data_IF_593262509562
#
_entry.id   IF_593262509562
#
_cell.length_a   1.000
_cell.length_b   1.000
_cell.length_c   1.000
_cell.angle_alpha   90.00
_cell.angle_beta   90.00
_cell.angle_gamma   90.00
#
_symmetry.space_group_name_H-M   'P 1'
#
loop_
_entity.id
_entity.type
_entity.pdbx_description
1 polymer ?
#
# COMPACT_ATOMS: atom_id res chain seq x y z
N UNK A 1 -21.98 -49.11 -46.34
CA UNK A 1 -22.04 -50.03 -47.54
C UNK A 1 -23.07 -50.59 -47.30
N UNK A 2 -23.90 -50.79 -48.24
CA UNK A 2 -25.12 -51.69 -48.06
C UNK A 2 -24.86 -53.20 -47.84
N UNK A 3 -25.60 -53.68 -47.02
CA UNK A 3 -24.69 -54.95 -47.12
C UNK A 3 -25.74 -55.76 -48.39
N UNK A 4 -25.31 -56.85 -48.95
CA UNK A 4 -26.07 -57.67 -50.11
C UNK A 4 -27.20 -58.01 -49.87
N UNK A 5 -28.42 -56.99 -50.81
CA UNK A 5 -29.58 -57.40 -51.13
C UNK A 5 -30.01 -58.57 -51.42
N UNK A 6 -29.43 -59.13 -52.38
CA UNK A 6 -29.76 -59.99 -53.29
C UNK A 6 -30.34 -61.66 -52.49
N UNK A 7 -31.11 -62.00 -52.49
CA UNK A 7 -31.66 -63.38 -52.00
C UNK A 7 -30.44 -64.52 -52.45
N UNK A 8 -30.16 -65.45 -51.62
CA UNK A 8 -29.12 -66.13 -51.92
C UNK A 8 -30.09 -67.53 -52.02
N UNK A 9 -30.38 -67.83 -53.31
CA UNK A 9 -31.26 -68.84 -53.87
C UNK A 9 -29.81 -70.08 -53.96
N UNK A 10 -30.29 -71.09 -52.90
CA UNK A 10 -29.91 -72.22 -53.05
C UNK A 10 -30.71 -73.49 -53.67
N UNK A 11 -31.56 -73.28 -54.73
CA UNK A 11 -32.90 -74.08 -55.23
C UNK A 11 -31.75 -75.26 -56.39
N UNK A 12 -30.80 -74.80 -56.19
CA UNK A 12 -29.64 -75.60 -57.51
C UNK A 12 -28.26 -76.08 -56.86
N UNK A 13 -28.48 -76.58 -55.28
CA UNK A 13 -27.35 -76.77 -54.70
C UNK A 13 -27.12 -77.73 -53.53
N UNK A 14 -28.86 -78.71 -53.67
CA UNK A 14 -28.63 -79.47 -52.73
C UNK A 14 -29.48 -80.66 -52.97
N UNK A 15 -30.10 -80.98 -55.02
CA UNK A 15 -30.29 -82.46 -55.47
C UNK A 15 -29.71 -82.53 -56.76
N UNK A 16 -29.48 -84.11 -56.81
CA UNK A 16 -28.68 -84.57 -58.12
C UNK A 16 -29.37 -83.92 -59.56
N UNK A 17 -30.79 -83.71 -59.18
CA UNK A 17 -30.83 -82.75 -60.81
C UNK A 17 -30.62 -81.19 -61.04
N UNK A 18 -29.68 -80.43 -59.98
CA UNK A 18 -29.25 -79.09 -60.28
C UNK A 18 -28.51 -79.01 -61.42
N UNK A 19 -28.82 -77.68 -61.68
CA UNK A 19 -27.74 -77.02 -62.94
C UNK A 19 -26.52 -76.62 -62.61
N UNK A 20 -24.92 -77.35 -62.46
CA UNK A 20 -24.35 -76.87 -61.90
C UNK A 20 -23.48 -75.39 -62.50
N UNK A 21 -24.28 -75.06 -63.46
CA UNK A 21 -24.14 -73.70 -64.56
C UNK A 21 -24.66 -72.39 -63.59
N UNK A 22 -25.82 -72.23 -62.49
CA UNK A 22 -26.21 -71.56 -62.11
C UNK A 22 -25.86 -71.46 -60.90
N UNK A 23 -25.56 -72.36 -59.57
CA UNK A 23 -24.72 -72.44 -58.67
C UNK A 23 -23.84 -71.70 -58.87
N UNK A 24 -22.60 -72.10 -59.83
CA UNK A 24 -21.97 -71.14 -60.14
C UNK A 24 -21.62 -70.05 -60.13
N UNK A 25 -23.10 -69.03 -60.70
CA UNK A 25 -22.83 -67.61 -60.71
C UNK A 25 -23.59 -67.46 -59.51
N UNK A 26 -23.73 -68.13 -58.60
CA UNK A 26 -24.43 -67.45 -56.92
C UNK A 26 -22.81 -67.40 -56.52
N UNK A 27 -22.31 -69.09 -56.54
CA UNK A 27 -21.27 -68.71 -55.77
C UNK A 27 -20.35 -67.49 -55.80
N UNK A 28 -19.91 -67.30 -57.39
CA UNK A 28 -19.09 -66.26 -57.98
C UNK A 28 -19.59 -64.89 -57.71
N UNK A 29 -21.07 -64.66 -57.10
CA UNK A 29 -21.35 -62.97 -56.71
C UNK A 29 -21.31 -63.35 -55.00
N UNK A 30 -21.36 -64.28 -54.51
CA UNK A 30 -20.61 -64.07 -52.97
C UNK A 30 -19.59 -63.49 -53.15
N UNK A 31 -18.40 -64.49 -53.76
CA UNK A 31 -17.21 -64.30 -53.54
C UNK A 31 -16.97 -62.90 -54.31
N UNK A 32 -17.49 -62.47 -55.52
CA UNK A 32 -17.23 -60.96 -55.53
C UNK A 32 -18.07 -59.70 -54.38
N UNK A 33 -19.07 -60.68 -53.75
CA UNK A 33 -19.58 -59.36 -52.58
C UNK A 33 -18.61 -59.41 -51.49
N UNK A 34 -17.89 -60.51 -51.22
CA UNK A 34 -16.95 -60.77 -49.94
C UNK A 34 -15.69 -60.06 -50.50
N UNK A 35 -15.47 -60.14 -51.51
CA UNK A 35 -14.23 -59.00 -51.69
C UNK A 35 -14.39 -57.65 -52.03
N UNK A 36 -15.50 -57.10 -52.22
CA UNK A 36 -16.10 -55.94 -51.88
C UNK A 36 -15.99 -55.46 -50.82
N UNK A 37 -16.23 -55.90 -49.94
CA UNK A 37 -16.26 -55.69 -48.74
C UNK A 37 -15.08 -55.82 -47.71
N UNK A 38 -14.16 -56.93 -48.25
CA UNK A 38 -12.44 -56.54 -48.05
C UNK A 38 -11.84 -55.32 -48.48
N UNK A 39 -12.18 -55.28 -49.45
CA UNK A 39 -12.02 -54.05 -50.19
C UNK A 39 -12.51 -52.06 -49.75
N UNK A 40 -13.67 -52.54 -49.51
CA UNK A 40 -14.07 -51.44 -48.44
C UNK A 40 -13.60 -51.46 -46.81
N UNK A 41 -12.98 -52.19 -46.90
CA UNK A 41 -12.28 -51.92 -45.44
C UNK A 41 -11.53 -50.51 -45.30
N UNK A 42 -11.41 -49.73 -44.58
CA UNK A 42 -10.77 -48.38 -44.13
C UNK A 42 -10.76 -47.31 -45.30
N UNK A 43 -11.67 -47.51 -46.16
CA UNK A 43 -12.17 -46.80 -47.40
C UNK A 43 -13.55 -45.49 -46.78
N UNK A 44 -13.29 -44.64 -47.03
CA UNK A 44 -14.37 -43.51 -46.77
C UNK A 44 -15.17 -44.24 -47.32
N UNK A 45 -16.93 -43.90 -46.31
CA UNK A 45 -18.00 -44.27 -46.27
C UNK A 45 -17.77 -45.85 -46.41
N UNK A 46 -16.78 -46.67 -46.24
CA UNK A 46 -16.82 -48.03 -45.90
C UNK A 46 -17.12 -49.09 -44.73
N UNK A 47 -16.23 -49.99 -44.61
CA UNK A 47 -16.04 -50.35 -42.79
C UNK A 47 -14.84 -49.96 -41.95
N UNK A 48 -14.90 -49.86 -40.89
CA UNK A 48 -13.90 -49.23 -40.41
C UNK A 48 -13.10 -50.93 -39.70
N UNK A 49 -11.46 -50.49 -39.92
CA UNK A 49 -10.68 -51.70 -39.33
C UNK A 49 -10.93 -51.40 -37.98
N UNK A 50 -10.31 -52.26 -37.19
CA UNK A 50 -10.21 -52.61 -35.97
C UNK A 50 -8.74 -52.87 -35.80
N UNK A 51 -8.03 -52.13 -34.23
CA UNK A 51 -6.65 -52.45 -33.69
C UNK A 51 -6.49 -53.68 -33.79
N UNK A 52 -5.66 -54.29 -32.69
CA UNK A 52 -4.88 -55.21 -32.04
C UNK A 52 -6.39 -55.54 -30.81
N UNK A 53 -6.82 -53.90 -29.89
CA UNK A 53 -7.64 -54.29 -28.87
C UNK A 53 -9.22 -53.97 -29.26
N UNK A 54 -9.47 -54.51 -30.43
CA UNK A 54 -10.91 -54.41 -31.03
C UNK A 54 -11.75 -52.81 -31.17
N UNK A 55 -10.49 -51.64 -31.54
CA UNK A 55 -10.77 -49.94 -31.08
C UNK A 55 -10.77 -49.77 -32.56
N UNK A 56 -11.48 -48.70 -33.00
CA UNK A 56 -11.23 -48.35 -34.40
C UNK A 56 -10.09 -47.51 -34.33
N UNK A 57 -9.58 -47.13 -35.24
CA UNK A 57 -7.86 -47.10 -35.62
C UNK A 57 -8.33 -45.30 -35.52
N UNK A 58 -7.34 -44.64 -34.62
CA UNK A 58 -7.39 -43.04 -34.73
C UNK A 58 -7.65 -42.55 -35.90
N UNK A 59 -6.84 -43.15 -37.26
CA UNK A 59 -7.12 -42.42 -38.15
C UNK A 59 -7.93 -42.35 -39.26
N UNK A 60 -9.11 -43.46 -38.84
CA UNK A 60 -10.27 -43.80 -39.12
C UNK A 60 -11.70 -42.94 -38.14
N UNK A 61 -11.19 -42.20 -37.33
CA UNK A 61 -11.57 -41.39 -36.59
C UNK A 61 -11.77 -39.47 -37.07
N UNK A 62 -12.57 -39.15 -37.55
CA UNK A 62 -12.07 -37.47 -38.10
C UNK A 62 -12.91 -36.89 -36.82
N UNK A 63 -11.76 -35.40 -36.91
CA UNK A 63 -12.05 -34.58 -36.12
C UNK A 63 -13.56 -34.46 -35.75
N UNK A 64 -13.96 -34.19 -34.68
CA UNK A 64 -15.83 -34.19 -34.29
C UNK A 64 -16.14 -32.99 -34.85
N UNK A 65 -16.92 -31.74 -35.58
CA UNK A 65 -17.12 -31.01 -35.67
C UNK A 65 -17.69 -30.60 -34.22
N UNK A 66 -17.78 -29.02 -34.23
CA UNK A 66 -18.78 -28.46 -33.16
C UNK A 66 -20.34 -29.12 -33.04
N UNK A 67 -20.83 -29.10 -34.45
CA UNK A 67 -22.75 -28.88 -34.80
C UNK A 67 -22.34 -30.99 -33.96
N UNK A 68 -21.64 -31.43 -34.20
CA UNK A 68 -21.54 -33.30 -34.08
C UNK A 68 -21.39 -33.35 -32.30
N UNK A 69 -20.87 -32.06 -31.41
CA UNK A 69 -20.71 -32.39 -29.98
C UNK A 69 -19.21 -32.95 -30.12
N UNK A 70 -17.96 -32.34 -31.20
CA UNK A 70 -16.93 -32.15 -31.10
C UNK A 70 -16.24 -30.55 -30.68
N UNK A 71 -15.23 -30.64 -30.65
CA UNK A 71 -14.28 -29.35 -30.30
C UNK A 71 -13.85 -28.86 -32.00
N UNK A 72 -13.81 -30.00 -32.89
CA UNK A 72 -13.34 -29.35 -34.16
C UNK A 72 -11.74 -28.90 -34.41
N UNK A 73 -11.17 -28.86 -33.08
CA UNK A 73 -9.78 -28.50 -32.68
C UNK A 73 -9.13 -29.66 -32.30
N UNK A 74 -8.16 -30.25 -33.64
CA UNK A 74 -6.92 -30.80 -33.28
C UNK A 74 -5.72 -30.58 -32.72
N UNK A 75 -5.17 -29.34 -32.39
CA UNK A 75 -3.85 -28.84 -32.06
C UNK A 75 -4.33 -27.84 -30.82
N UNK A 76 -2.90 -28.26 -29.99
CA UNK A 76 -3.12 -27.21 -28.57
C UNK A 76 -2.01 -27.09 -27.44
N UNK A 77 -1.52 -25.80 -27.28
CA UNK A 77 -0.65 -26.01 -26.23
C UNK A 77 -0.76 -25.75 -24.61
N UNK A 78 0.16 -26.35 -24.16
CA UNK A 78 -0.56 -25.65 -22.74
C UNK A 78 -0.90 -24.30 -21.83
N UNK A 79 -1.57 -24.38 -21.74
CA UNK A 79 -1.97 -23.32 -20.89
C UNK A 79 -3.22 -22.23 -22.10
N UNK A 80 -3.52 -23.19 -23.01
CA UNK A 80 -4.85 -23.13 -24.24
C UNK A 80 -6.14 -22.65 -23.54
N UNK A 81 -7.06 -22.04 -23.38
CA UNK A 81 -8.10 -22.10 -23.63
C UNK A 81 -9.44 -22.73 -24.23
N UNK A 82 -10.05 -23.12 -24.16
CA UNK A 82 -11.21 -23.42 -25.37
C UNK A 82 -12.50 -22.76 -24.80
N UNK A 83 -12.42 -21.54 -25.98
CA UNK A 83 -14.14 -20.66 -25.70
C UNK A 83 -14.87 -20.97 -27.46
N UNK A 84 -15.94 -20.19 -26.79
CA UNK A 84 -16.94 -20.03 -27.60
C UNK A 84 -16.62 -18.76 -28.75
N UNK A 85 -16.33 -18.57 -29.73
CA UNK A 85 -15.36 -17.03 -30.49
C UNK A 85 -16.78 -16.47 -31.58
N UNK A 86 -17.84 -18.16 -31.74
CA UNK A 86 -19.02 -17.46 -32.62
C UNK A 86 -19.95 -18.77 -32.11
N UNK A 87 -21.39 -18.19 -32.94
CA UNK A 87 -22.80 -19.23 -32.15
C UNK A 87 -22.12 -20.18 -33.04
N UNK A 88 -21.84 -21.76 -32.51
CA UNK A 88 -21.80 -22.70 -32.77
C UNK A 88 -20.22 -23.31 -33.03
N UNK A 89 -19.42 -21.70 -33.23
CA UNK A 89 -17.39 -21.99 -33.15
C UNK A 89 -17.16 -21.76 -32.15
N UNK A 90 -16.36 -23.30 -31.95
CA UNK A 90 -15.27 -23.01 -30.59
C UNK A 90 -14.00 -22.52 -31.75
N UNK A 91 -12.65 -22.37 -30.76
CA UNK A 91 -11.80 -21.77 -31.08
C UNK A 91 -10.46 -21.92 -29.59
N UNK A 92 -9.50 -21.66 -29.63
CA UNK A 92 -8.75 -21.84 -28.77
C UNK A 92 -7.92 -20.53 -28.41
N UNK A 93 -8.12 -19.98 -27.34
CA UNK A 93 -7.01 -18.61 -27.01
C UNK A 93 -5.87 -19.04 -26.36
N UNK A 94 -4.95 -18.26 -26.95
CA UNK A 94 -3.17 -19.04 -26.18
C UNK A 94 -3.47 -18.02 -24.72
N UNK A 95 -1.88 -19.13 -24.31
CA UNK A 95 -2.38 -18.70 -23.01
C UNK A 95 -1.93 -17.52 -22.80
N UNK A 96 -2.08 -16.33 -21.63
CA UNK A 96 -2.11 -15.21 -21.30
C UNK A 96 -0.34 -15.02 -20.76
N UNK A 97 0.09 -13.91 -20.61
CA UNK A 97 1.14 -13.24 -20.12
C UNK A 97 0.64 -13.57 -18.93
N UNK A 98 1.60 -14.23 -17.55
CA UNK A 98 1.72 -14.27 -16.71
C UNK A 98 1.41 -13.30 -15.51
N UNK A 99 0.18 -13.10 -14.31
CA UNK A 99 -0.41 -12.25 -13.92
C UNK A 99 -1.90 -11.44 -14.81
N UNK A 100 -1.88 -12.27 -15.84
CA UNK A 100 -3.26 -11.72 -16.92
C UNK A 100 -4.66 -12.44 -16.11
N UNK A 101 -5.31 -11.93 -16.29
CA UNK A 101 -6.35 -12.76 -15.95
C UNK A 101 -7.54 -12.88 -16.81
N UNK A 102 -8.55 -13.44 -17.31
CA UNK A 102 -9.76 -13.75 -18.76
C UNK A 102 -10.71 -12.80 -18.36
N UNK A 103 -10.66 -12.17 -18.93
CA UNK A 103 -12.08 -10.72 -18.93
C UNK A 103 -13.02 -11.53 -19.97
N UNK A 104 -14.31 -11.77 -19.87
CA UNK A 104 -15.53 -11.66 -20.51
C UNK A 104 -15.71 -10.25 -21.47
N UNK A 105 -15.78 -9.75 -22.50
CA UNK A 105 -16.36 -8.99 -23.28
C UNK A 105 -17.44 -8.91 -23.61
N UNK A 106 -18.63 -9.27 -22.53
CA UNK A 106 -20.01 -9.40 -22.85
C UNK A 106 -20.48 -10.23 -23.57
N UNK A 107 -21.92 -10.29 -24.11
CA UNK A 107 -22.77 -11.28 -24.68
C UNK A 107 -21.60 -10.77 -26.36
N UNK A 108 -21.80 -11.86 -27.15
CA UNK A 108 -21.38 -11.66 -28.75
C UNK A 108 -19.96 -11.53 -28.95
N UNK A 109 -18.97 -11.27 -27.86
CA UNK A 109 -17.78 -10.80 -27.99
C UNK A 109 -16.69 -12.16 -27.45
N UNK A 110 -15.55 -12.50 -27.90
CA UNK A 110 -15.01 -13.25 -27.35
C UNK A 110 -13.81 -13.04 -26.02
N UNK A 111 -13.94 -13.47 -25.00
CA UNK A 111 -12.86 -13.22 -24.25
C UNK A 111 -11.52 -12.95 -24.36
N UNK A 112 -10.70 -11.91 -24.02
CA UNK A 112 -9.60 -11.57 -24.04
C UNK A 112 -8.77 -11.88 -22.73
N UNK A 113 -7.46 -12.13 -22.82
CA UNK A 113 -6.44 -12.10 -21.56
C UNK A 113 -6.22 -10.54 -21.47
N UNK A 114 -6.55 -10.15 -20.36
CA UNK A 114 -6.28 -8.67 -19.81
C UNK A 114 -5.12 -8.39 -18.58
N UNK A 115 -4.25 -7.51 -18.49
CA UNK A 115 -3.81 -7.10 -17.31
C UNK A 115 -4.91 -6.70 -16.37
N UNK A 116 -4.35 -7.43 -14.83
CA UNK A 116 -5.36 -7.57 -13.67
C UNK A 116 -5.29 -5.90 -12.91
N UNK A 117 -6.22 -5.13 -13.60
CA UNK A 117 -6.00 -3.79 -13.05
C UNK A 117 -7.54 -3.79 -12.19
N UNK A 118 -7.24 -3.30 -10.79
CA UNK A 118 -8.73 -3.02 -10.03
C UNK A 118 -8.94 -1.49 -10.34
N UNK A 119 -10.23 -1.31 -10.64
CA UNK A 119 -11.00 -0.01 -10.38
C UNK A 119 -12.13 -0.10 -9.49
N UNK A 120 -12.34 1.26 -8.82
CA UNK A 120 -13.01 1.30 -8.00
C UNK A 120 -12.46 1.87 -6.65
N UNK A 121 -13.28 2.23 -5.55
CA UNK A 121 -12.95 2.36 -4.11
C UNK A 121 -11.96 1.14 -3.12
N UNK A 122 -11.30 1.76 -3.05
CA UNK A 122 -10.24 0.63 -2.10
C UNK A 122 -11.34 0.42 -1.06
N UNK A 123 -12.19 -0.45 -0.73
CA UNK A 123 -13.00 -0.89 0.79
C UNK A 123 -12.51 -2.08 0.76
N UNK A 124 -11.26 -2.55 0.54
CA UNK A 124 -9.97 -3.52 0.98
C UNK A 124 -9.73 -4.00 -0.47
N UNK A 125 -8.25 -4.17 0.24
CA UNK A 125 -6.56 -4.29 -1.04
C UNK A 125 -6.26 -5.46 -0.99
N UNK A 126 -6.87 -6.18 0.05
CA UNK A 126 -6.20 -7.43 0.45
C UNK A 126 -4.34 -7.53 0.64
N UNK A 127 -3.66 -6.66 0.52
CA UNK A 127 -2.56 -5.77 0.58
C UNK A 127 -2.68 -5.57 1.98
N UNK A 128 -1.21 -6.31 2.47
CA UNK A 128 -0.81 -6.24 4.20
C UNK A 128 -0.08 -4.98 4.21
N UNK A 129 -0.26 -4.37 5.84
CA UNK A 129 1.17 -3.59 5.95
C UNK A 129 2.19 -3.47 6.85
N UNK A 130 2.93 -3.80 6.83
CA UNK A 130 4.09 -4.43 8.06
C UNK A 130 4.54 -3.34 9.02
N UNK A 131 4.02 -1.59 8.57
CA UNK A 131 4.25 -0.86 9.44
C UNK A 131 2.98 0.23 9.22
N UNK A 132 2.63 1.25 10.22
CA UNK A 132 1.85 2.59 9.86
C UNK A 132 2.27 3.27 9.06
N UNK A 133 1.83 3.18 7.85
CA UNK A 133 2.18 4.13 6.76
C UNK A 133 0.36 4.87 5.89
N UNK A 134 0.74 5.71 5.69
CA UNK A 134 -0.47 6.86 4.62
C UNK A 134 -0.18 6.42 3.24
N UNK A 135 -1.22 5.04 3.12
CA UNK A 135 -1.07 4.54 1.99
C UNK A 135 -2.25 5.84 0.69
N UNK A 136 -2.19 6.27 -0.39
CA UNK A 136 -2.65 7.21 -1.49
C UNK A 136 -1.80 7.12 -2.39
N UNK A 137 -1.83 8.26 -3.70
CA UNK A 137 -1.02 8.31 -4.45
C UNK A 137 -0.94 9.87 -4.73
N UNK A 138 0.32 10.18 -5.16
CA UNK A 138 0.82 11.76 -5.04
C UNK A 138 0.67 12.45 -6.61
N UNK A 139 0.90 11.72 -7.55
CA UNK A 139 0.64 11.86 -8.85
C UNK A 139 -1.20 11.82 -9.16
N UNK A 140 -1.38 13.27 -9.72
CA UNK A 140 -3.14 12.56 -10.76
C UNK A 140 -3.12 11.84 -11.84
N UNK A 141 -4.04 11.05 -12.09
CA UNK A 141 -3.97 10.09 -13.07
C UNK A 141 -4.82 8.56 -12.85
N UNK A 142 -4.26 7.63 -12.92
CA UNK A 142 -5.02 6.02 -12.79
C UNK A 142 -3.41 5.48 -12.50
N UNK A 143 -3.16 4.59 -11.47
CA UNK A 143 -2.08 4.11 -11.15
C UNK A 143 -2.07 3.31 -9.78
N UNK A 144 -1.22 2.53 -9.34
CA UNK A 144 -1.20 1.69 -8.20
C UNK A 144 -1.15 2.46 -6.91
N UNK A 145 -1.36 1.91 -6.44
CA UNK A 145 -1.45 2.55 -4.40
C UNK A 145 0.12 2.64 -3.85
N UNK A 146 0.85 4.12 -3.68
CA UNK A 146 1.87 4.18 -3.65
C UNK A 146 1.70 4.36 -1.72
N UNK A 147 3.08 4.16 -0.87
CA UNK A 147 3.49 4.86 0.29
C UNK A 147 3.35 6.41 0.52
N UNK A 148 3.08 6.71 0.99
CA UNK A 148 3.02 8.77 1.36
C UNK A 148 3.88 8.54 2.86
N UNK A 149 5.02 9.52 2.45
CA UNK A 149 5.92 10.16 3.57
C UNK A 149 5.63 11.11 4.21
N UNK A 150 4.91 11.10 5.54
CA UNK A 150 4.81 12.11 6.43
C UNK A 150 5.58 13.38 6.66
N UNK A 151 5.27 14.21 6.47
CA UNK A 151 6.03 15.50 6.67
C UNK A 151 6.45 15.67 8.25
N UNK A 152 7.63 16.83 8.42
CA UNK A 152 7.87 16.85 9.91
C UNK A 152 6.69 17.58 10.52
N UNK A 153 6.05 18.06 10.40
CA UNK A 153 4.39 19.09 11.06
C UNK A 153 3.81 17.80 10.95
N UNK A 154 3.25 16.83 10.93
CA UNK A 154 2.57 15.31 10.97
C UNK A 154 3.24 14.24 11.79
N UNK A 155 2.37 13.40 12.73
CA UNK A 155 2.31 12.75 12.90
C UNK A 155 1.30 11.60 12.66
N UNK A 156 1.80 10.15 12.38
CA UNK A 156 0.82 9.12 12.10
C UNK A 156 0.85 8.26 13.43
N UNK A 157 -0.28 8.20 14.70
CA UNK A 157 -0.06 7.20 15.31
C UNK A 157 -1.69 6.44 15.78
N UNK A 158 -1.39 5.34 15.93
CA UNK A 158 -2.66 4.89 16.10
C UNK A 158 -3.06 5.11 14.98
N UNK A 159 -2.98 4.87 13.89
CA UNK A 159 -3.97 5.27 12.40
C UNK A 159 -4.88 6.98 12.47
N UNK A 160 -4.57 7.86 13.10
CA UNK A 160 -4.88 8.99 13.70
C UNK A 160 -3.29 9.54 12.97
N UNK A 161 -3.67 10.52 11.41
CA UNK A 161 -2.81 11.64 11.42
C UNK A 161 -2.95 12.78 12.29
N UNK A 162 -2.21 13.00 12.65
CA UNK A 162 -2.49 14.68 13.64
C UNK A 162 -1.29 15.87 13.52
N UNK A 163 -1.72 16.81 13.90
CA UNK A 163 -0.12 17.35 13.85
C UNK A 163 1.12 17.20 15.05
N UNK A 164 1.81 17.32 14.63
CA UNK A 164 3.35 17.48 15.33
C UNK A 164 2.96 18.36 16.32
N UNK A 165 2.75 18.14 17.59
CA UNK A 165 2.19 19.11 18.59
C UNK A 165 3.38 20.52 18.52
N UNK A 166 2.41 21.47 17.73
CA UNK A 166 2.97 23.17 17.69
C UNK A 166 2.08 24.05 18.76
N UNK A 167 2.24 23.91 19.76
CA UNK A 167 2.97 24.87 20.43
C UNK A 167 3.59 25.44 20.48
N UNK A 168 3.92 26.61 19.77
CA UNK A 168 4.93 27.64 19.23
C UNK A 168 6.41 27.41 20.41
N UNK A 169 5.76 27.10 21.62
CA UNK A 169 6.71 27.55 22.88
C UNK A 169 7.20 25.67 22.86
N UNK A 170 8.70 25.43 22.74
CA UNK A 170 9.13 24.20 23.41
C UNK A 170 10.06 24.33 24.46
N UNK A 171 9.48 23.50 25.56
CA UNK A 171 10.18 23.72 27.31
C UNK A 171 11.51 23.30 26.87
N UNK A 172 12.01 24.18 27.14
CA UNK A 172 14.05 24.06 26.87
C UNK A 172 14.18 23.06 28.56
N UNK A 173 13.88 23.86 29.39
CA UNK A 173 14.08 22.96 30.96
C UNK A 173 13.27 24.29 32.09
N UNK A 174 13.49 23.61 33.26
CA UNK A 174 12.64 24.29 34.29
C UNK A 174 13.64 24.89 35.11
N UNK A 175 14.21 25.32 35.76
CA UNK A 175 14.73 25.82 36.70
C UNK A 175 14.57 26.06 38.21
N UNK A 176 14.49 24.79 39.06
CA UNK A 176 13.78 24.95 40.77
C UNK A 176 14.80 26.32 41.17
N UNK A 177 14.21 27.66 41.53
CA UNK A 177 15.19 28.38 42.58
C UNK A 177 15.28 28.33 43.96
N UNK A 178 15.20 27.16 44.48
CA UNK A 178 15.56 27.06 45.66
C UNK A 178 16.74 27.57 46.92
N UNK A 179 18.07 28.01 45.85
CA UNK A 179 19.50 27.62 46.74
C UNK A 179 19.91 28.43 45.24
N UNK A 180 21.45 28.85 45.66
CA UNK A 180 22.16 29.09 44.79
C UNK A 180 22.58 30.53 44.54
N UNK A 181 23.55 31.18 43.93
CA UNK A 181 23.43 33.07 43.37
C UNK A 181 23.35 32.75 42.30
N UNK A 182 23.57 31.85 41.57
CA UNK A 182 23.39 31.90 40.28
C UNK A 182 22.63 30.68 39.77
N UNK A 183 21.31 30.95 38.89
CA UNK A 183 20.54 29.38 38.56
C UNK A 183 21.05 29.79 36.65
N UNK A 184 21.69 28.33 36.71
CA UNK A 184 22.19 28.37 35.15
C UNK A 184 21.45 27.49 34.31
N UNK A 185 20.59 28.02 33.02
CA UNK A 185 19.92 26.33 32.47
C UNK A 185 21.13 26.14 30.89
N UNK A 186 21.73 24.85 31.15
CA UNK A 186 23.35 24.35 30.19
C UNK A 186 22.61 23.21 29.64
N UNK A 187 23.55 23.02 28.71
CA UNK A 187 22.75 22.00 27.37
C UNK A 187 22.00 22.33 26.64
N UNK A 188 21.67 23.63 26.44
CA UNK A 188 20.99 24.02 25.07
C UNK A 188 21.20 24.16 23.40
N UNK A 189 20.46 24.08 22.63
CA UNK A 189 20.84 23.37 21.44
C UNK A 189 19.30 25.21 20.86
N UNK A 190 20.09 26.27 20.58
CA UNK A 190 19.24 27.33 20.06
C UNK A 190 19.22 27.77 18.47
N UNK A 191 19.63 26.51 17.84
CA UNK A 191 20.05 26.62 16.42
C UNK A 191 18.53 26.85 16.15
N UNK A 192 17.64 26.19 16.32
CA UNK A 192 16.20 25.96 15.69
C UNK A 192 15.12 26.96 15.89
N UNK A 193 15.86 28.06 16.88
CA UNK A 193 14.94 28.61 17.60
C UNK A 193 15.21 30.60 17.26
N UNK A 194 14.12 31.14 17.02
CA UNK A 194 14.11 32.59 17.16
C UNK A 194 13.95 33.63 18.47
N UNK A 195 13.57 32.95 19.10
CA UNK A 195 13.00 33.40 20.84
C UNK A 195 13.15 32.38 21.64
N UNK A 196 13.47 33.25 23.01
CA UNK A 196 13.32 32.76 23.90
C UNK A 196 12.38 32.94 24.85
N UNK A 197 11.07 32.18 25.91
CA UNK A 197 10.81 32.68 26.38
C UNK A 197 10.98 32.26 27.67
N UNK A 198 10.99 32.77 28.71
CA UNK A 198 11.28 32.88 29.87
C UNK A 198 9.75 33.12 31.05
N UNK A 199 9.53 32.14 31.20
CA UNK A 199 8.08 32.37 32.45
C UNK A 199 8.71 32.18 34.10
N UNK A 200 8.43 33.03 34.69
CA UNK A 200 8.98 33.20 36.22
C UNK A 200 7.96 33.15 37.01
N UNK A 201 7.63 32.08 38.34
CA UNK A 201 6.50 31.64 38.77
C UNK A 201 7.43 31.46 40.67
N UNK A 202 7.14 32.51 40.75
CA UNK A 202 6.68 32.89 42.60
C UNK A 202 8.44 32.83 43.50
N UNK A 203 8.98 33.36 41.95
CA UNK A 203 11.01 33.41 42.09
C UNK A 203 11.40 34.35 42.94
N UNK A 204 12.10 33.69 43.92
CA UNK A 204 12.04 34.93 45.27
C UNK A 204 14.06 34.78 45.20
N UNK A 205 14.07 35.52 46.51
CA UNK A 205 15.80 35.58 47.22
C UNK A 205 15.81 35.35 48.67
N UNK A 206 17.02 35.35 49.41
CA UNK A 206 16.94 34.87 50.64
C UNK A 206 17.16 36.29 51.39
N UNK A 207 16.59 36.49 52.65
CA UNK A 207 16.86 37.70 53.50
C UNK A 207 18.16 38.33 53.32
N UNK A 208 18.18 39.90 53.24
CA UNK A 208 19.16 40.82 53.19
C UNK A 208 19.90 40.77 52.13
N UNK A 209 19.93 40.68 51.08
CA UNK A 209 20.46 40.71 49.54
C UNK A 209 19.17 40.71 48.77
N UNK A 210 18.82 42.42 48.59
CA UNK A 210 18.10 42.92 48.08
C UNK A 210 18.41 43.32 46.43
N UNK A 211 17.45 43.06 45.43
CA UNK A 211 17.93 43.37 44.39
C UNK A 211 17.21 42.90 43.34
N UNK A 212 17.21 43.37 41.92
CA UNK A 212 16.45 43.06 40.50
C UNK A 212 16.94 41.85 40.21
N UNK A 213 16.18 40.62 39.79
CA UNK A 213 16.74 39.55 38.86
C UNK A 213 17.21 40.05 37.69
N UNK A 214 18.44 39.68 37.38
CA UNK A 214 19.05 40.08 36.32
C UNK A 214 19.35 38.79 35.13
N UNK A 215 19.42 38.90 33.98
CA UNK A 215 19.43 37.70 32.68
C UNK A 215 20.37 38.40 32.02
N UNK A 216 21.41 37.66 31.61
CA UNK A 216 22.84 38.05 31.14
C UNK A 216 22.54 39.61 30.96
N UNK A 217 23.12 40.10 31.98
CA UNK A 217 23.25 40.93 32.97
C UNK A 217 22.10 42.19 33.12
N UNK A 218 21.29 41.97 32.34
CA UNK A 218 20.12 43.33 32.36
C UNK A 218 19.35 42.94 33.06
N UNK A 219 18.21 43.84 33.84
CA UNK A 219 17.41 43.99 34.79
C UNK A 219 16.22 44.00 34.41
N UNK A 220 15.45 42.54 34.55
CA UNK A 220 13.93 41.76 34.10
C UNK A 220 12.99 41.97 35.15
N UNK A 221 13.54 43.02 36.45
CA UNK A 221 12.30 43.26 37.63
C UNK A 221 12.46 43.97 38.03
N UNK A 222 11.63 44.61 38.81
CA UNK A 222 11.36 45.58 40.14
C UNK A 222 12.47 45.15 41.21
N UNK A 223 13.13 45.89 41.90
CA UNK A 223 13.54 45.73 43.07
C UNK A 223 13.17 45.10 44.41
N UNK A 224 13.57 43.88 44.80
CA UNK A 224 13.00 43.75 46.24
C UNK A 224 14.02 43.79 46.91
N UNK A 225 13.43 44.23 48.07
CA UNK A 225 14.33 43.85 49.61
C UNK A 225 13.58 43.02 50.44
N UNK A 226 12.68 42.70 50.08
CA UNK A 226 12.05 41.59 51.08
C UNK A 226 12.27 40.19 50.81
N UNK A 227 12.79 39.08 51.74
CA UNK A 227 12.96 37.41 50.79
C UNK A 227 11.16 37.12 50.72
N UNK A 228 10.16 37.71 51.26
CA UNK A 228 8.68 37.15 50.97
C UNK A 228 8.15 37.39 49.17
N UNK A 229 9.09 38.40 48.89
CA UNK A 229 8.66 38.77 47.74
C UNK A 229 8.62 37.71 46.27
N UNK A 230 7.82 37.49 45.98
CA UNK A 230 7.41 36.53 44.51
C UNK A 230 7.58 37.18 43.45
N UNK A 231 8.26 36.70 42.61
CA UNK A 231 8.55 37.08 41.08
C UNK A 231 7.59 36.47 40.34
N UNK A 232 6.62 37.20 39.24
CA UNK A 232 5.73 36.47 38.64
C UNK A 232 5.73 36.83 36.78
N UNK A 233 5.43 36.23 36.11
CA UNK A 233 5.36 37.03 34.84
C UNK A 233 6.23 36.40 33.92
N UNK A 234 6.60 37.31 32.69
CA UNK A 234 7.57 36.50 31.70
C UNK A 234 8.37 37.97 30.93
N UNK A 235 9.03 37.18 30.38
CA UNK A 235 10.27 38.09 29.34
C UNK A 235 10.27 37.28 28.20
N UNK A 236 10.58 37.95 27.02
CA UNK A 236 11.04 37.48 25.18
C UNK A 236 12.53 37.56 25.32
N UNK A 237 13.33 36.94 24.23
CA UNK A 237 14.37 37.66 24.08
C UNK A 237 14.28 37.07 22.07
N UNK A 238 14.43 38.08 21.43
CA UNK A 238 14.72 37.65 19.86
C UNK A 238 16.46 37.44 20.43
N UNK A 239 16.61 35.74 19.53
CA UNK A 239 18.14 35.51 19.24
C UNK A 239 18.95 36.25 18.22
N UNK A 240 17.99 37.13 17.45
CA UNK A 240 18.50 37.36 16.17
C UNK A 240 19.14 38.90 16.44
N UNK A 241 17.97 39.74 16.95
CA UNK A 241 18.05 41.18 17.38
C UNK A 241 18.81 41.33 19.17
N UNK A 242 18.69 40.35 20.14
CA UNK A 242 19.13 40.56 21.23
C UNK A 242 18.22 41.82 22.00
N UNK A 243 16.96 41.82 21.23
CA UNK A 243 16.08 42.69 21.70
C UNK A 243 14.87 41.85 22.92
N UNK A 244 15.27 42.41 24.20
CA UNK A 244 14.14 41.76 25.50
C UNK A 244 12.97 43.05 25.78
N UNK A 245 12.36 41.82 26.05
CA UNK A 245 10.63 42.10 26.07
C UNK A 245 9.72 42.32 26.65
N UNK A 246 8.50 42.35 27.98
CA UNK A 246 8.13 41.84 28.62
C UNK A 246 7.79 42.67 30.20
N UNK A 247 6.90 42.01 30.56
CA UNK A 247 6.50 42.27 31.71
C UNK A 247 6.30 41.19 32.92
N UNK A 248 7.23 41.26 34.36
CA UNK A 248 6.80 41.00 35.28
C UNK A 248 6.42 41.46 36.61
N UNK A 249 6.10 40.83 37.92
CA UNK A 249 5.48 41.81 39.03
C UNK A 249 5.75 40.69 40.10
N UNK A 250 6.28 41.35 40.90
CA UNK A 250 6.60 41.68 42.57
C UNK A 250 5.13 41.28 43.05
N UNK A 251 4.69 40.67 44.00
CA UNK A 251 3.46 40.53 44.45
C UNK A 251 3.31 41.74 45.33
N UNK A 252 2.42 42.74 45.73
CA UNK A 252 2.17 44.40 46.13
C UNK A 252 3.18 44.84 45.73
N UNK A 253 3.61 44.69 44.38
CA UNK A 253 4.39 45.67 44.06
C UNK A 253 3.65 46.13 42.46
N UNK A 254 3.64 47.51 41.41
CA UNK A 254 3.15 47.41 40.10
C UNK A 254 4.23 46.66 39.26
N UNK A 255 3.51 46.08 38.03
CA UNK A 255 3.97 45.56 37.29
C UNK A 255 5.63 46.47 36.48
N UNK A 256 6.40 45.59 36.77
CA UNK A 256 8.00 46.46 36.12
C UNK A 256 7.93 45.74 34.64
N UNK A 257 8.35 46.35 33.63
CA UNK A 257 8.41 46.29 32.69
C UNK A 257 9.61 46.27 32.36
N UNK A 258 10.10 44.66 31.27
CA UNK A 258 11.46 44.95 30.86
C UNK A 258 11.48 44.97 29.54
N UNK A 259 12.50 46.17 29.58
CA UNK A 259 13.05 46.05 27.93
C UNK A 259 14.09 46.39 27.65
N UNK A 260 14.83 46.29 26.59
CA UNK A 260 16.31 46.63 26.07
C UNK A 260 17.04 45.37 25.75
N UNK A 261 18.22 45.54 25.32
CA UNK A 261 19.10 45.09 24.31
C UNK A 261 19.99 44.17 25.90
N UNK A 262 19.82 42.56 25.25
CA UNK A 262 20.60 41.75 25.78
C UNK A 262 21.22 41.00 24.33
N UNK A 263 22.74 41.16 24.72
CA UNK A 263 23.18 41.03 23.62
C UNK A 263 24.23 39.46 23.62
N UNK A 264 23.75 39.30 25.07
CA UNK A 264 24.49 38.06 25.89
C UNK A 264 24.27 36.84 25.46
N UNK A 265 22.54 36.32 24.63
CA UNK A 265 22.13 35.18 24.08
C UNK A 265 21.50 35.61 22.83
N UNK A 266 22.50 34.31 22.41
CA UNK A 266 21.76 34.25 20.60
C UNK A 266 21.65 32.36 20.21
N UNK A 267 21.15 32.45 18.79
CA UNK A 267 20.90 30.87 18.93
C UNK A 267 22.06 30.17 18.72
N UNK A 268 23.68 30.85 19.16
CA UNK A 268 24.44 29.99 19.35
C UNK A 268 24.33 29.74 20.90
N UNK A 269 23.84 30.09 21.70
CA UNK A 269 24.03 29.97 23.07
C UNK A 269 23.82 29.05 23.64
N UNK A 270 24.60 28.39 24.24
CA UNK A 270 24.29 26.38 25.21
C UNK A 270 23.76 26.64 26.42
N UNK A 271 24.12 28.07 27.32
CA UNK A 271 23.41 28.08 28.02
C UNK A 271 22.79 29.39 28.41
N UNK A 272 21.98 29.63 29.56
CA UNK A 272 21.04 30.80 30.31
C UNK A 272 21.21 30.57 31.36
N UNK A 273 21.78 32.19 32.21
CA UNK A 273 22.22 32.45 33.80
C UNK A 273 21.14 33.27 34.00
N UNK A 274 20.54 32.79 35.62
CA UNK A 274 19.95 34.14 35.97
C UNK A 274 20.67 34.39 37.45
N UNK A 275 20.99 35.77 38.00
CA UNK A 275 21.17 36.07 39.01
C UNK A 275 20.44 37.15 39.91
N UNK A 276 20.41 37.46 40.72
CA UNK A 276 20.19 38.60 41.60
C UNK A 276 20.99 39.78 42.11
N UNK A 277 20.54 40.87 41.71
CA UNK A 277 21.64 42.38 42.09
C UNK A 277 22.31 42.08 42.88
N UNK A 278 21.37 42.38 43.84
CA UNK A 278 22.35 42.09 45.53
C UNK A 278 23.21 40.86 45.45
N UNK A 279 23.31 39.96 44.65
CA UNK A 279 23.95 38.45 45.22
C UNK A 279 23.18 38.06 46.07
N UNK A 280 22.46 38.13 46.33
CA UNK A 280 21.61 36.96 47.29
C UNK A 280 21.20 35.50 46.35
N UNK A 281 21.04 34.67 47.17
CA UNK A 281 20.49 33.31 46.83
C UNK A 281 18.87 33.31 46.72
N UNK A 282 18.87 32.70 45.56
CA UNK A 282 17.73 32.09 45.37
C UNK A 282 17.02 31.15 46.69
N UNK A 283 15.68 31.42 46.44
CA UNK A 283 14.76 30.97 47.68
C UNK A 283 13.58 30.10 47.22
N UNK A 284 13.26 30.85 46.75
CA UNK A 284 11.81 29.52 46.22
C UNK A 284 11.23 30.55 44.84
N UNK A 285 10.84 29.11 44.13
CA UNK A 285 10.14 29.36 42.96
C UNK A 285 10.39 28.69 42.04
N UNK A 286 10.13 28.92 40.54
CA UNK A 286 10.87 28.23 39.33
C UNK A 286 10.97 29.03 38.22
N UNK A 287 11.84 28.82 37.08
CA UNK A 287 12.03 29.73 36.05
C UNK A 287 11.77 28.35 34.76
N UNK A 288 11.15 28.96 33.92
CA UNK A 288 10.46 27.78 33.00
C UNK A 288 11.58 28.53 31.51
N UNK A 289 11.99 27.89 30.84
CA UNK A 289 12.35 28.43 29.39
C UNK A 289 12.05 27.84 28.24
N UNK A 290 11.62 28.09 27.51
CA UNK A 290 11.05 27.87 26.33
C UNK A 290 11.74 28.64 24.98
N UNK A 291 11.95 27.54 23.98
CA UNK A 291 12.32 27.75 22.58
C UNK A 291 10.83 28.49 21.66
N UNK A 292 10.94 29.34 21.35
CA UNK A 292 10.04 29.66 19.84
C UNK A 292 10.74 29.37 18.79
N UNK A 293 10.17 28.73 17.80
CA UNK A 293 10.44 29.01 16.40
C UNK A 293 10.05 29.98 15.34
#
# INVERSE_FOLDING_TARGET
>A
MTWPTTTIDTTQMDIGTDDPSQARVQIKQMADNINAIKDAKGAANGVASLDAGGKVLTSQIPALSVAEGGTGITTYAVGDILYASAAGVLSKLSAGTAGWVLKTNGPGNAPSWVAQSLSGAITGSGLTQSTAKLLGRTTAGTGVIEEISVGSGLTLSGGVLDTASQSGYTLLGTLTTTSGTTQTLSGLDLTSYKFLKIILNGVSHAIGGGGSLLLGGKIISAASSSAAANLYGGVEIDLTTGVLSGATVLINVPASYAAGDITAYTSSSTSIAFIWSGGAAFDAGSIKVYGVK
#
